data_IF_258561139790
#
_entry.id   IF_258561139790
#
_cell.length_a   1.000
_cell.length_b   1.000
_cell.length_c   1.000
_cell.angle_alpha   90.00
_cell.angle_beta   90.00
_cell.angle_gamma   90.00
#
_symmetry.space_group_name_H-M   'P 1'
#
loop_
_entity.id
_entity.type
_entity.pdbx_description
1 polymer ?
#
# COMPACT_ATOMS: atom_id res chain seq x y z
N UNK A 1 4.92 14.12 6.85
CA UNK A 1 6.34 13.77 6.14
C UNK A 1 6.21 12.99 4.99
N UNK A 2 7.31 13.17 3.97
CA UNK A 2 7.65 12.99 3.00
C UNK A 2 7.65 11.62 2.91
N UNK A 3 8.03 10.48 2.06
CA UNK A 3 7.51 9.35 2.11
C UNK A 3 9.25 8.84 1.57
N UNK A 4 9.67 8.74 2.48
CA UNK A 4 11.66 8.57 2.24
C UNK A 4 11.75 7.45 1.73
N UNK A 5 13.02 6.74 0.59
CA UNK A 5 13.50 6.26 0.14
C UNK A 5 12.96 4.96 1.33
N UNK A 6 13.76 4.57 2.19
CA UNK A 6 13.51 3.30 3.42
C UNK A 6 12.01 2.86 3.48
N UNK A 7 11.02 3.94 3.59
CA UNK A 7 9.41 3.72 3.75
C UNK A 7 9.20 3.36 2.10
N UNK A 8 9.86 3.47 1.43
CA UNK A 8 9.18 3.12 -0.26
C UNK A 8 9.82 1.73 -0.13
N UNK A 9 11.08 1.39 0.29
CA UNK A 9 11.93 -0.06 0.06
C UNK A 9 11.09 -0.88 1.32
N UNK A 10 10.61 -0.38 2.36
CA UNK A 10 10.13 -1.42 3.37
C UNK A 10 9.12 -1.78 3.07
N UNK A 11 7.73 -0.90 2.26
CA UNK A 11 6.49 -1.18 1.57
C UNK A 11 6.89 -2.43 0.48
N UNK A 12 7.66 -1.72 -0.12
CA UNK A 12 7.71 -2.83 -1.39
C UNK A 12 8.11 -4.34 -1.32
N UNK A 13 8.66 -4.13 0.53
CA UNK A 13 9.56 -5.67 0.94
C UNK A 13 8.54 -6.03 0.95
N UNK A 14 7.74 -5.76 1.90
CA UNK A 14 6.62 -6.42 2.62
C UNK A 14 5.42 -6.46 1.60
N UNK A 15 5.16 -6.30 0.52
CA UNK A 15 4.49 -6.53 -0.31
C UNK A 15 5.03 -7.99 -1.88
N UNK A 16 6.08 -6.99 -1.68
CA UNK A 16 7.10 -9.31 -2.19
C UNK A 16 7.09 -9.92 -1.18
N UNK A 17 7.28 -10.14 -0.23
CA UNK A 17 7.00 -11.06 0.99
C UNK A 17 5.67 -11.88 1.39
N UNK A 18 4.69 -11.07 0.97
CA UNK A 18 3.38 -11.43 0.86
C UNK A 18 3.06 -12.32 -0.37
N UNK A 19 3.61 -11.95 -1.46
CA UNK A 19 3.29 -12.48 -2.66
C UNK A 19 3.98 -13.78 -2.59
N UNK A 20 5.20 -13.99 -2.32
CA UNK A 20 5.96 -15.25 -1.94
C UNK A 20 5.15 -16.70 -1.01
N UNK A 21 5.15 -15.92 0.50
CA UNK A 21 4.40 -16.32 0.99
C UNK A 21 3.00 -16.76 1.66
N UNK A 22 2.04 -16.40 0.71
CA UNK A 22 0.90 -16.72 1.30
C UNK A 22 0.42 -17.44 -0.68
N UNK A 23 -0.14 -18.40 -0.31
CA UNK A 23 -0.43 -19.85 -1.19
C UNK A 23 -1.67 -18.72 -2.03
N UNK A 24 -1.42 -18.82 -3.73
CA UNK A 24 -2.26 -18.10 -4.53
C UNK A 24 -2.91 -16.43 -4.22
N UNK A 25 -1.42 -15.83 -4.36
CA UNK A 25 -1.59 -14.27 -4.20
C UNK A 25 -1.65 -13.99 -5.51
N UNK A 26 -2.33 -13.17 -5.89
CA UNK A 26 -1.97 -12.69 -7.26
C UNK A 26 -2.03 -11.22 -7.30
N UNK A 27 -1.03 -10.65 -7.50
CA UNK A 27 -0.58 -9.01 -7.56
C UNK A 27 -1.39 -8.31 -8.57
N UNK A 28 -2.14 -7.40 -7.88
CA UNK A 28 -3.06 -6.84 -9.06
C UNK A 28 -2.71 -5.17 -9.41
N UNK A 29 -2.90 -4.45 -10.53
CA UNK A 29 -2.35 -3.17 -10.57
C UNK A 29 -2.94 -2.26 -9.76
N UNK A 30 -4.10 -2.70 -9.18
CA UNK A 30 -5.23 -1.46 -8.88
C UNK A 30 -5.02 -1.87 -6.88
N UNK A 31 -4.20 -2.87 -6.48
CA UNK A 31 -3.80 -2.83 -5.59
C UNK A 31 -2.57 -2.18 -4.92
N UNK A 32 -1.48 -2.14 -6.17
CA UNK A 32 -0.55 -1.21 -6.02
C UNK A 32 -0.61 0.46 -6.25
N UNK A 33 -1.48 0.72 -6.81
CA UNK A 33 -2.05 2.01 -6.85
C UNK A 33 -2.66 2.38 -5.68
N UNK A 34 -3.23 2.10 -5.30
CA UNK A 34 -4.32 1.63 -3.79
C UNK A 34 -2.76 2.00 -2.63
N UNK A 35 -2.15 1.41 -2.45
CA UNK A 35 -0.56 1.37 -1.84
C UNK A 35 0.10 2.23 -1.86
N UNK A 36 0.21 3.02 -2.90
CA UNK A 36 1.04 4.08 -3.00
C UNK A 36 0.02 5.56 -3.20
N UNK A 37 -1.03 5.36 -3.46
CA UNK A 37 -2.48 6.83 -3.00
C UNK A 37 -2.46 6.72 -1.54
N UNK A 38 -2.56 5.52 -0.58
CA UNK A 38 -2.42 5.52 0.41
C UNK A 38 -0.98 5.92 1.35
N UNK A 39 -0.07 5.69 0.87
CA UNK A 39 1.23 5.90 1.25
C UNK A 39 1.67 7.13 1.20
N UNK A 40 1.39 8.23 0.11
CA UNK A 40 1.29 9.41 -0.17
C UNK A 40 0.20 9.99 0.56
N UNK A 41 -0.96 10.04 0.88
CA UNK A 41 -1.66 10.24 1.77
C UNK A 41 -1.47 10.80 3.45
N UNK A 42 -0.97 9.00 4.00
CA UNK A 42 -0.39 9.17 5.40
C UNK A 42 1.27 9.86 5.63
N UNK A 43 1.91 9.99 4.46
CA UNK A 43 2.94 10.76 4.44
C UNK A 43 2.88 11.83 4.60
N UNK A 44 1.22 12.47 3.97
CA UNK A 44 1.34 13.88 4.10
C UNK A 44 1.93 14.66 2.66
N UNK A 45 2.55 13.89 1.98
CA UNK A 45 2.84 14.05 0.47
C UNK A 45 1.63 14.66 -0.25
N UNK A 46 0.59 14.01 -0.07
CA UNK A 46 -0.35 14.23 -1.33
C UNK A 46 -1.96 14.58 -0.38
N UNK A 47 -2.55 15.90 -0.18
CA UNK A 47 -3.51 16.23 0.38
C UNK A 47 -3.94 15.86 2.02
N UNK A 48 -4.95 16.31 2.59
CA UNK A 48 -5.47 15.53 3.55
C UNK A 48 -5.76 14.46 3.80
N UNK A 49 -6.60 14.10 2.96
CA UNK A 49 -8.05 12.92 3.56
C UNK A 49 -7.76 11.80 1.71
N UNK A 50 -7.69 10.53 2.08
CA UNK A 50 -7.89 10.45 0.56
C UNK A 50 -9.20 9.38 0.64
N UNK A 51 -10.00 9.41 -0.45
CA UNK A 51 -11.20 8.95 -0.83
C UNK A 51 -11.17 7.95 -1.84
N UNK A 52 -11.12 7.13 -1.54
CA UNK A 52 -10.94 6.00 -2.40
C UNK A 52 -12.06 4.67 -2.51
N UNK A 53 -12.34 4.45 -3.28
CA UNK A 53 -12.87 3.22 -4.11
C UNK A 53 -12.02 1.76 -4.53
N UNK A 54 -12.76 0.63 -3.93
CA UNK A 54 -11.84 -0.26 -3.79
C UNK A 54 -12.34 -1.38 -4.05
N UNK A 55 -13.52 -2.00 -5.35
CA UNK A 55 -14.23 -3.13 -5.31
C UNK A 55 -13.47 -4.00 -4.52
N UNK A 56 -14.57 -5.05 -4.52
CA UNK A 56 -14.32 -6.47 -4.10
C UNK A 56 -13.55 -7.18 -5.29
N UNK A 57 -12.45 -7.90 -4.11
CA UNK A 57 -11.53 -8.96 -5.07
C UNK A 57 -10.12 -7.99 -5.54
N UNK A 58 -9.82 -6.25 -5.31
CA UNK A 58 -8.89 -5.75 -5.00
C UNK A 58 -7.72 -6.23 -4.48
N UNK A 59 -8.52 -6.61 -3.38
CA UNK A 59 -7.32 -6.62 -1.96
C UNK A 59 -7.22 -5.37 -1.25
N UNK A 60 -8.50 -4.83 -1.19
CA UNK A 60 -8.05 -3.78 -0.36
C UNK A 60 -7.52 -3.49 1.31
N UNK A 61 -7.81 -4.61 1.66
CA UNK A 61 -7.57 -4.71 2.99
C UNK A 61 -5.83 -4.53 3.09
N UNK A 62 -5.06 -5.35 2.34
CA UNK A 62 -3.90 -5.17 2.61
C UNK A 62 -3.24 -4.39 1.87
N UNK A 63 -3.79 -3.42 0.94
CA UNK A 63 -3.42 -2.16 0.50
C UNK A 63 -3.35 -1.09 1.31
N UNK A 64 -4.28 -1.06 2.15
CA UNK A 64 -4.02 -0.03 3.46
C UNK A 64 -3.44 -0.07 4.39
N UNK A 65 -3.35 -1.85 4.88
CA UNK A 65 -2.25 -1.78 5.96
C UNK A 65 -0.92 -2.14 5.74
N UNK A 66 -0.50 -2.70 4.71
CA UNK A 66 0.78 -2.53 4.35
C UNK A 66 1.51 -1.24 4.58
N UNK A 67 0.77 0.13 3.70
CA UNK A 67 1.34 0.98 3.55
C UNK A 67 0.86 1.97 5.31
N UNK A 68 0.11 1.43 5.95
CA UNK A 68 -0.73 2.15 6.83
C UNK A 68 0.53 1.63 8.18
N UNK A 69 1.05 0.60 8.55
CA UNK A 69 1.96 -0.10 9.32
C UNK A 69 3.04 0.67 8.88
N UNK A 70 3.53 0.44 8.28
CA UNK A 70 5.02 1.35 7.63
C UNK A 70 5.06 2.65 7.73
N UNK A 71 4.05 3.92 8.23
CA UNK A 71 3.98 4.56 7.97
C UNK A 71 3.61 5.08 9.62
N UNK A 72 2.39 4.52 10.56
CA UNK A 72 1.78 4.80 11.71
C UNK A 72 3.01 4.35 12.52
#
# INVERSE_FOLDING_TARGET
MALTAALKAQIAAWYKALQEQIPDFIPRPPQRQMIADVAKTLAGEEGRHLAIEAPTGVGKTLSYLIPGIAIA
#
